data_IF_665525476761
#
_entry.id   IF_665525476761
#
_cell.length_a   1.000
_cell.length_b   1.000
_cell.length_c   1.000
_cell.angle_alpha   90.00
_cell.angle_beta   90.00
_cell.angle_gamma   90.00
#
_symmetry.space_group_name_H-M   'P 1'
#
loop_
_entity.id
_entity.type
_entity.pdbx_description
1 polymer ?
#
# COMPACT_ATOMS: atom_id res chain seq x y z
N UNK A 1 -3.03 -24.62 -4.77
CA UNK A 1 -2.42 -23.16 -3.85
C UNK A 1 -3.73 -22.47 -3.77
N UNK A 2 -4.49 -22.02 -2.39
CA UNK A 2 -5.08 -21.06 -1.92
C UNK A 2 -4.72 -19.41 -2.17
N UNK A 3 -5.33 -18.63 -2.91
CA UNK A 3 -4.99 -17.48 -2.90
C UNK A 3 -5.38 -16.70 -1.74
N UNK A 4 -4.70 -16.00 -0.72
CA UNK A 4 -5.00 -15.05 0.07
C UNK A 4 -5.86 -13.92 -0.17
N UNK A 5 -7.09 -14.09 0.90
CA UNK A 5 -7.11 -12.73 0.86
C UNK A 5 -6.91 -11.69 1.00
N UNK A 6 -7.37 -10.31 0.92
CA UNK A 6 -7.01 -9.11 1.31
C UNK A 6 -6.74 -8.93 2.56
N UNK A 7 -7.52 -9.63 3.54
CA UNK A 7 -7.38 -9.29 5.43
C UNK A 7 -6.26 -10.01 5.76
N UNK A 8 -5.97 -11.25 4.99
CA UNK A 8 -5.21 -11.84 5.42
C UNK A 8 -3.20 -11.61 5.07
N UNK A 9 -3.75 -11.24 3.64
CA UNK A 9 -2.33 -10.17 2.92
C UNK A 9 -1.81 -9.18 3.93
N UNK A 10 -2.96 -8.13 4.54
CA UNK A 10 -2.68 -7.17 5.59
C UNK A 10 -2.10 -7.77 6.48
N UNK A 11 -2.74 -8.71 7.17
CA UNK A 11 -1.57 -9.28 8.15
C UNK A 11 -0.41 -9.83 8.40
N UNK A 12 -0.50 -10.65 7.20
CA UNK A 12 1.22 -10.92 6.54
C UNK A 12 2.09 -9.90 6.84
N UNK A 13 1.90 -8.91 5.74
CA UNK A 13 2.64 -7.56 5.28
C UNK A 13 2.88 -7.24 6.94
N UNK A 14 2.11 -6.55 7.68
CA UNK A 14 2.29 -5.38 8.79
C UNK A 14 3.15 -6.72 9.71
N UNK A 15 3.26 -8.08 9.61
CA UNK A 15 4.58 -8.44 10.61
C UNK A 15 5.87 -8.13 10.04
N UNK A 16 5.71 -8.69 8.22
CA UNK A 16 7.02 -8.30 7.24
C UNK A 16 7.49 -7.26 7.90
N UNK A 17 6.53 -6.11 7.70
CA UNK A 17 7.43 -4.92 7.74
C UNK A 17 7.33 -4.45 9.13
N UNK A 18 7.20 -5.22 10.16
CA UNK A 18 7.21 -4.72 11.95
C UNK A 18 6.59 -3.81 11.92
N UNK A 19 4.84 -3.62 11.18
CA UNK A 19 3.72 -2.57 11.47
C UNK A 19 2.82 -2.93 12.43
N UNK A 20 3.03 -4.20 13.36
CA UNK A 20 1.88 -4.88 14.03
C UNK A 20 1.57 -3.85 14.84
N UNK A 21 1.83 -2.55 15.37
CA UNK A 21 1.91 -1.82 16.53
C UNK A 21 1.03 -0.74 15.99
N UNK A 22 0.71 -1.44 14.73
CA UNK A 22 -0.45 -0.29 13.97
C UNK A 22 -1.44 -0.46 13.92
N UNK A 23 -2.81 0.43 14.48
CA UNK A 23 -4.38 0.04 13.99
C UNK A 23 -4.36 0.68 12.92
N UNK A 24 -5.43 -0.47 11.56
CA UNK A 24 -5.33 -0.15 10.22
C UNK A 24 -6.84 -0.43 10.61
N UNK A 25 -7.62 0.44 9.95
CA UNK A 25 -8.55 0.48 9.51
C UNK A 25 -8.64 0.19 7.60
N UNK A 26 -8.91 -1.09 7.08
CA UNK A 26 -8.94 -1.75 6.18
C UNK A 26 -10.09 -1.66 5.86
N UNK A 27 -9.94 -1.27 3.99
CA UNK A 27 -11.28 -0.85 3.29
C UNK A 27 -10.44 -1.37 2.31
N UNK A 28 -10.75 -2.69 1.94
CA UNK A 28 -10.01 -3.74 0.60
C UNK A 28 -10.45 -3.83 -0.90
N UNK A 29 -11.90 -3.17 -0.86
CA UNK A 29 -12.49 -3.28 -1.97
C UNK A 29 -13.43 -1.79 -2.30
N UNK A 30 -12.95 -1.37 -2.53
CA UNK A 30 -13.46 0.21 -3.08
C UNK A 30 -13.52 0.53 -4.27
N UNK A 31 -14.86 1.07 -4.73
CA UNK A 31 -15.02 2.01 -6.01
C UNK A 31 -14.19 2.88 -6.57
N UNK A 32 -14.15 3.60 -7.27
CA UNK A 32 -13.41 4.83 -7.36
C UNK A 32 -13.87 5.77 -6.65
N UNK A 33 -15.09 6.23 -6.74
CA UNK A 33 -15.59 7.42 -5.56
C UNK A 33 -15.60 7.03 -3.93
N UNK A 34 -15.76 5.87 -3.44
CA UNK A 34 -15.21 5.92 -2.31
C UNK A 34 -13.61 5.79 -1.86
N UNK A 35 -12.51 6.03 -2.90
CA UNK A 35 -11.17 6.20 -2.56
C UNK A 35 -11.09 7.92 -1.82
N UNK A 36 -10.86 8.05 -0.75
CA UNK A 36 -10.15 9.31 -0.42
C UNK A 36 -9.42 10.30 -1.42
N UNK A 37 -8.71 9.66 -2.20
CA UNK A 37 -7.88 10.21 -3.39
C UNK A 37 -8.61 10.10 -4.63
N UNK A 38 -8.17 11.11 -5.38
CA UNK A 38 -8.63 11.10 -7.06
C UNK A 38 -7.01 10.70 -7.38
N UNK A 39 -7.65 9.65 -8.59
CA UNK A 39 -6.27 9.56 -9.71
C UNK A 39 -5.54 8.49 -9.03
N UNK A 40 -6.25 7.20 -8.21
CA UNK A 40 -5.00 6.40 -7.31
C UNK A 40 -5.92 4.81 -7.33
N UNK A 41 -5.26 3.94 -7.34
CA UNK A 41 -5.82 2.41 -7.34
C UNK A 41 -5.43 2.14 -5.47
N UNK A 42 -4.88 3.06 -4.63
CA UNK A 42 -4.90 2.90 -3.33
C UNK A 42 -4.86 3.94 -2.80
N UNK A 43 -5.23 4.42 -1.24
CA UNK A 43 -4.73 5.65 -0.43
C UNK A 43 -4.70 4.94 1.02
N UNK A 44 -3.44 5.81 1.65
CA UNK A 44 -3.46 5.19 3.08
C UNK A 44 -3.34 7.03 3.89
N UNK A 45 -4.43 7.09 4.76
CA UNK A 45 -4.16 7.98 5.37
C UNK A 45 -4.17 8.26 6.74
N UNK A 46 -2.97 8.63 8.02
CA UNK A 46 -2.71 8.29 9.09
C UNK A 46 -2.22 9.56 10.22
N UNK A 47 -2.30 8.85 11.18
CA UNK A 47 -1.60 9.85 12.62
C UNK A 47 -0.55 8.92 12.96
N UNK A 48 0.42 9.66 12.54
CA UNK A 48 1.80 9.05 13.23
C UNK A 48 1.90 8.83 14.64
N UNK A 49 1.83 9.91 15.31
CA UNK A 49 1.64 9.71 16.37
C UNK A 49 1.22 8.64 17.19
N UNK A 50 -0.30 8.68 16.74
CA UNK A 50 -1.22 7.44 17.58
C UNK A 50 -0.67 6.27 16.71
N UNK A 51 -0.30 6.02 15.80
CA UNK A 51 -0.05 4.65 15.18
C UNK A 51 -1.17 4.12 14.63
N UNK A 52 -2.04 4.85 14.21
CA UNK A 52 -3.85 4.54 13.32
C UNK A 52 -3.61 4.82 12.02
N UNK A 53 -4.09 4.21 11.08
CA UNK A 53 -3.88 4.55 9.61
C UNK A 53 -5.78 4.08 9.07
N UNK A 54 -5.41 4.30 8.59
CA UNK A 54 -6.84 4.41 6.92
C UNK A 54 -6.32 3.85 5.68
N UNK A 55 -6.43 2.42 5.52
CA UNK A 55 -5.84 2.06 3.97
C UNK A 55 -7.18 1.59 3.06
N UNK A 56 -7.10 2.14 2.44
CA UNK A 56 -8.18 1.56 1.28
C UNK A 56 -7.22 1.18 -0.41
N UNK A 57 -7.92 0.22 -0.53
CA UNK A 57 -7.68 -0.45 -2.22
C UNK A 57 -8.80 -0.13 -2.90
N UNK A 58 -8.48 -0.35 -4.00
CA UNK A 58 -9.46 -0.01 -4.95
C UNK A 58 -9.80 -1.57 -5.45
N UNK A 59 -11.12 -2.00 -5.65
CA UNK A 59 -11.67 -3.56 -6.30
C UNK A 59 -11.00 -3.60 -7.51
N UNK A 60 -10.02 -4.74 -7.74
CA UNK A 60 -9.52 -4.42 -8.83
C UNK A 60 -10.55 -4.68 -10.33
N UNK A 61 -11.95 -5.40 -10.18
CA UNK A 61 -12.57 -5.56 -11.21
C UNK A 61 -13.53 -4.19 -11.84
N UNK A 62 -13.08 -2.92 -10.76
CA UNK A 62 -14.19 -1.77 -11.02
C UNK A 62 -12.72 -0.54 -11.35
N UNK A 63 -11.44 -1.10 -11.64
CA UNK A 63 -10.85 0.08 -11.93
C UNK A 63 -10.80 1.02 -13.17
N UNK A 64 -10.77 2.38 -13.32
CA UNK A 64 -11.20 3.23 -15.19
C UNK A 64 -10.37 2.57 -15.63
N UNK A 65 -9.06 2.43 -15.34
CA UNK A 65 -8.11 1.92 -16.63
C UNK A 65 -7.62 0.58 -16.87
N UNK A 66 -8.45 -0.73 -17.21
CA UNK A 66 -7.59 -1.90 -17.14
C UNK A 66 -6.71 -2.18 -18.21
N UNK A 67 -6.10 -0.92 -18.75
CA UNK A 67 -4.94 -1.26 -19.63
C UNK A 67 -3.88 -1.42 -19.57
N UNK A 68 -3.69 -0.90 -18.01
CA UNK A 68 -2.39 -1.34 -17.21
C UNK A 68 -2.46 -2.36 -15.93
N UNK A 69 -1.31 -2.94 -16.20
CA UNK A 69 -1.28 -4.18 -15.17
C UNK A 69 -1.46 -3.87 -13.55
N UNK A 70 -2.32 -4.13 -12.97
CA UNK A 70 -2.15 -3.96 -11.48
C UNK A 70 -2.20 -5.10 -10.37
N UNK A 71 -0.91 -5.28 -9.39
CA UNK A 71 -0.82 -5.86 -8.36
C UNK A 71 -1.28 -5.95 -7.73
N UNK A 72 -2.38 -6.10 -6.89
CA UNK A 72 -2.91 -5.59 -5.70
C UNK A 72 -2.07 -5.99 -4.24
N UNK A 73 -1.03 -6.64 -4.58
CA UNK A 73 -0.66 -7.10 -3.06
C UNK A 73 0.83 -5.86 -3.29
N UNK A 74 1.31 -5.56 -3.89
CA UNK A 74 2.22 -4.97 -4.55
C UNK A 74 1.78 -3.13 -4.13
N UNK A 75 0.40 -2.94 -4.96
CA UNK A 75 -0.26 -1.66 -4.27
C UNK A 75 -0.43 -1.71 -2.63
N UNK A 76 -0.82 -2.77 -1.72
CA UNK A 76 -1.10 -2.78 -0.62
C UNK A 76 -0.03 -2.90 0.19
N UNK A 77 1.58 -3.53 0.26
CA UNK A 77 2.45 -3.16 0.61
C UNK A 77 3.44 -1.43 -0.05
N UNK A 78 2.85 -1.12 -0.96
CA UNK A 78 3.51 0.11 -1.48
C UNK A 78 2.73 1.52 -0.26
N UNK A 79 1.25 1.03 -0.17
CA UNK A 79 0.76 2.17 0.88
C UNK A 79 1.09 1.26 2.25
N UNK A 80 1.83 0.27 2.78
CA UNK A 80 2.15 0.18 4.48
C UNK A 80 3.30 0.56 4.47
N UNK A 81 4.19 0.72 3.19
CA UNK A 81 5.31 1.61 3.85
C UNK A 81 5.69 3.01 3.29
N UNK A 82 4.34 3.87 3.12
CA UNK A 82 4.38 4.66 3.49
C UNK A 82 4.09 4.89 5.23
N UNK A 83 3.32 3.90 5.78
CA UNK A 83 3.16 4.45 7.42
C UNK A 83 4.71 3.84 7.89
N UNK A 84 5.59 2.85 7.00
CA UNK A 84 7.18 2.65 7.72
C UNK A 84 7.71 4.02 7.34
N UNK A 85 7.26 5.16 6.90
CA UNK A 85 8.28 6.50 6.53
C UNK A 85 7.69 7.43 6.97
N UNK A 86 6.24 7.25 7.63
CA UNK A 86 5.82 8.35 8.08
C UNK A 86 6.24 9.80 8.80
N UNK A 87 7.21 9.06 9.36
CA UNK A 87 7.71 9.99 10.56
C UNK A 87 8.69 11.04 9.49
N UNK A 88 9.71 10.40 9.24
CA UNK A 88 9.98 10.81 7.42
C UNK A 88 9.52 12.07 6.53
N UNK A 89 8.36 11.67 6.06
CA UNK A 89 7.32 12.33 5.15
C UNK A 89 6.97 13.67 5.99
N UNK A 90 6.92 13.19 7.58
CA UNK A 90 5.82 14.47 8.13
C UNK A 90 7.31 15.61 8.61
N UNK A 91 8.25 15.44 8.17
CA UNK A 91 9.36 15.92 9.00
C UNK A 91 10.18 17.39 7.90
N UNK A 92 9.29 16.78 6.56
CA UNK A 92 9.74 18.03 5.10
C UNK A 92 8.82 18.96 4.93
N UNK A 93 9.00 19.67 4.23
CA UNK A 93 8.44 20.27 2.98
C UNK A 93 8.45 19.75 1.75
N UNK A 94 7.76 18.63 1.11
CA UNK A 94 8.21 18.22 0.00
C UNK A 94 7.93 18.62 -1.06
N UNK A 95 8.57 19.06 -2.07
CA UNK A 95 8.94 19.42 -3.35
C UNK A 95 7.99 18.46 -4.26
N UNK A 96 7.21 18.79 -5.19
CA UNK A 96 6.36 17.75 -6.10
C UNK A 96 7.36 16.66 -6.75
N UNK A 97 8.52 17.19 -7.42
CA UNK A 97 9.62 16.55 -7.43
C UNK A 97 10.15 15.17 -6.61
N UNK A 98 10.08 15.77 -5.46
CA UNK A 98 10.03 15.12 -4.04
C UNK A 98 9.45 13.78 -4.00
N UNK A 99 8.17 14.25 -3.90
CA UNK A 99 7.17 13.79 -4.06
C UNK A 99 6.90 12.36 -4.71
N UNK A 100 7.23 12.97 -6.18
CA UNK A 100 7.27 11.85 -7.27
C UNK A 100 8.67 10.97 -7.18
N UNK A 101 9.28 10.96 -6.51
CA UNK A 101 10.89 10.57 -6.40
C UNK A 101 10.32 9.56 -5.08
N UNK A 102 10.02 9.71 -4.60
CA UNK A 102 9.36 8.80 -3.17
C UNK A 102 9.32 7.67 -3.61
N UNK A 103 7.38 8.13 -4.32
CA UNK A 103 6.52 7.46 -4.86
C UNK A 103 7.53 6.44 -5.89
N UNK A 104 8.44 6.55 -6.48
CA UNK A 104 8.74 5.74 -7.42
C UNK A 104 9.93 4.77 -7.05
N UNK A 105 10.35 5.11 -5.91
CA UNK A 105 11.26 4.72 -4.60
C UNK A 105 10.23 3.35 -4.11
N UNK A 106 9.00 4.00 -3.14
CA UNK A 106 8.36 3.13 -2.75
C UNK A 106 7.65 1.93 -3.57
N UNK A 107 7.23 2.26 -4.72
CA UNK A 107 6.40 1.36 -5.98
C UNK A 107 7.42 0.11 -6.31
N UNK A 108 9.20 0.72 -6.02
CA UNK A 108 10.19 -0.43 -6.48
C UNK A 108 10.56 -1.11 -5.64
N UNK A 109 10.53 -0.97 -4.21
CA UNK A 109 11.08 -1.14 -3.34
C UNK A 109 9.58 -2.18 -2.83
N UNK A 110 8.23 -1.73 -2.81
CA UNK A 110 7.11 -3.00 -2.79
C UNK A 110 7.17 -4.05 -3.84
N UNK A 111 7.50 -3.65 -4.97
CA UNK A 111 7.71 -5.00 -5.74
C UNK A 111 8.56 -6.04 -5.78
N UNK A 112 10.12 -5.43 -5.23
CA UNK A 112 11.06 -6.14 -4.57
C UNK A 112 10.77 -6.87 -3.65
N UNK A 113 9.89 -6.40 -2.66
CA UNK A 113 9.45 -6.90 -1.44
C UNK A 113 8.84 -8.21 -1.94
N UNK A 114 7.69 -8.27 -2.76
CA UNK A 114 6.65 -9.12 -3.24
C UNK A 114 7.30 -10.27 -4.54
N UNK A 115 8.20 -9.45 -4.97
CA UNK A 115 8.73 -10.65 -5.84
C UNK A 115 9.69 -11.58 -5.24
N UNK A 116 10.35 -11.23 -4.30
CA UNK A 116 11.68 -11.63 -3.18
C UNK A 116 10.63 -12.69 -2.47
N UNK A 117 9.24 -12.40 -1.79
CA UNK A 117 8.38 -13.05 -1.21
C UNK A 117 8.00 -14.74 -2.26
N UNK A 118 7.18 -14.25 -3.34
CA UNK A 118 6.92 -15.04 -4.40
C UNK A 118 8.31 -16.04 -4.71
N UNK A 119 9.44 -15.70 -5.49
CA UNK A 119 10.04 -16.44 -5.74
C UNK A 119 10.65 -17.41 -5.00
N UNK A 120 10.97 -16.86 -2.94
CA UNK A 120 10.91 -18.11 -1.76
C UNK A 120 10.08 -19.06 -2.54
N UNK A 121 8.90 -19.00 -2.58
CA UNK A 121 7.65 -19.93 -2.00
C UNK A 121 7.46 -20.46 -4.24
N UNK A 122 7.73 -20.17 -4.69
CA UNK A 122 7.35 -19.91 -5.96
C UNK A 122 8.27 -20.86 -7.22
N UNK A 123 9.70 -20.88 -6.27
CA UNK A 123 10.49 -21.72 -7.25
C UNK A 123 10.60 -23.05 -7.64
#
# INVERSE_FOLDING_TARGET
MRKKKPEELLVEWQKRLGLTDWEIDFEPSCTEEELDLDDCDACSTYLEVRKVAKVQMINPELRKDPAFHFDYEVALVHELLHLKLCMLEATEDWTDLQMRLLHSVLNDLAKALVDAKRSKYGA
#
